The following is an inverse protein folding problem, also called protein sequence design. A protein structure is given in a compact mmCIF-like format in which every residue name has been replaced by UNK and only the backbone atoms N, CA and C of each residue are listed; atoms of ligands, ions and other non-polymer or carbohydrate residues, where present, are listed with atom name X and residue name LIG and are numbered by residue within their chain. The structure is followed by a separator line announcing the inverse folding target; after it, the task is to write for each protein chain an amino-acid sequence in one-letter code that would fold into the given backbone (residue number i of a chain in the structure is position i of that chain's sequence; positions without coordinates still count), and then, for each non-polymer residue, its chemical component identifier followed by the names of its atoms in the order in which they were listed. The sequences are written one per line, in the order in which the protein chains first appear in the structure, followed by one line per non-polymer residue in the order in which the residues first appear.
data_IF_244967848079
#
_entry.id   IF_244967848079
#
_cell.length_a   1.000
_cell.length_b   1.000
_cell.length_c   1.000
_cell.angle_alpha   90.00
_cell.angle_beta   90.00
_cell.angle_gamma   90.00
#
_symmetry.space_group_name_H-M   'P 1'
#
loop_
_entity.id
_entity.type
_entity.pdbx_description
1 polymer ?
#
# COMPACT_ATOMS: atom_id res chain seq x y z
N UNK A 1 -41.01 0.92 -20.92
CA UNK A 1 -39.95 1.88 -20.04
C UNK A 1 -38.34 1.84 -19.84
N UNK A 2 -37.44 2.00 -20.38
CA UNK A 2 -36.60 1.51 -20.67
C UNK A 2 -35.56 1.88 -19.51
N UNK A 3 -34.91 0.64 -18.41
CA UNK A 3 -33.80 0.60 -17.71
C UNK A 3 -32.77 0.97 -17.76
N UNK A 4 -32.24 1.65 -16.86
CA UNK A 4 -30.81 2.19 -16.72
C UNK A 4 -29.85 0.65 -17.07
N UNK A 5 -29.07 0.35 -17.67
CA UNK A 5 -28.08 -0.63 -17.97
C UNK A 5 -26.96 -0.45 -16.73
N UNK A 6 -27.27 0.11 -15.69
CA UNK A 6 -26.96 0.14 -14.50
C UNK A 6 -27.52 -0.98 -13.71
N UNK A 7 -29.29 -1.25 -14.10
CA UNK A 7 -29.89 -1.74 -13.10
C UNK A 7 -29.95 -3.34 -13.69
N UNK A 8 -29.34 -3.65 -15.08
CA UNK A 8 -29.14 -4.94 -15.71
C UNK A 8 -28.30 -5.58 -15.35
N UNK A 9 -26.85 -5.00 -14.79
CA UNK A 9 -26.02 -6.10 -14.34
C UNK A 9 -26.53 -6.53 -12.87
N UNK A 10 -27.02 -5.92 -11.83
CA UNK A 10 -27.61 -5.97 -10.70
C UNK A 10 -28.87 -7.37 -10.70
N UNK A 11 -29.46 -7.72 -11.73
CA UNK A 11 -30.43 -8.62 -11.82
C UNK A 11 -29.94 -10.11 -12.08
N UNK A 12 -29.03 -10.39 -12.60
CA UNK A 12 -28.70 -11.77 -13.31
C UNK A 12 -27.78 -12.59 -12.37
N UNK A 13 -27.62 -11.62 -10.63
CA UNK A 13 -26.98 -12.57 -9.82
C UNK A 13 -27.75 -12.40 -8.64
N UNK A 14 -28.82 -13.22 -8.75
CA UNK A 14 -29.09 -13.55 -7.00
C UNK A 14 -29.93 -14.50 -7.09
N UNK A 15 -30.60 -15.52 -6.48
CA UNK A 15 -30.86 -15.72 -5.38
C UNK A 15 -30.38 -16.27 -3.95
N UNK A 16 -29.04 -17.39 -5.26
CA UNK A 16 -28.43 -18.32 -4.63
C UNK A 16 -26.83 -18.10 -3.79
N UNK A 17 -26.25 -17.15 -3.86
CA UNK A 17 -25.16 -16.27 -3.40
C UNK A 17 -25.00 -15.49 -3.22
N UNK A 18 -25.98 -14.35 -2.73
CA UNK A 18 -25.47 -13.57 -1.68
C UNK A 18 -26.78 -12.57 -1.04
N UNK A 19 -26.33 -13.61 0.35
CA UNK A 19 -27.76 -13.51 0.96
C UNK A 19 -28.25 -11.82 1.10
N UNK A 20 -29.32 -11.66 1.95
CA UNK A 20 -29.89 -10.02 1.80
C UNK A 20 -29.03 -9.49 2.22
N UNK A 21 -28.01 -9.66 3.37
CA UNK A 21 -27.56 -8.96 4.40
C UNK A 21 -26.33 -8.52 3.67
N UNK A 22 -25.43 -9.02 2.62
CA UNK A 22 -24.30 -8.37 2.33
C UNK A 22 -24.39 -8.16 0.36
N UNK A 23 -25.73 -7.36 0.45
CA UNK A 23 -26.07 -6.46 -0.53
C UNK A 23 -24.95 -5.09 -1.03
N UNK A 24 -24.71 -5.02 0.14
CA UNK A 24 -23.60 -3.61 0.00
C UNK A 24 -22.31 -3.97 -0.45
N UNK A 25 -21.57 -5.43 -0.64
CA UNK A 25 -20.26 -5.65 -0.69
C UNK A 25 -20.42 -5.80 -2.42
N UNK A 26 -21.91 -5.98 -3.15
CA UNK A 26 -21.97 -5.75 -4.54
C UNK A 26 -22.23 -4.55 -5.02
N UNK A 27 -21.57 -3.58 -4.31
CA UNK A 27 -22.26 -2.15 -5.30
C UNK A 27 -20.65 -1.56 -5.32
N UNK A 28 -20.40 -0.65 -5.85
CA UNK A 28 -19.48 -0.09 -6.55
C UNK A 28 -19.47 1.11 -5.40
N UNK A 29 -17.48 1.03 -4.48
CA UNK A 29 -17.14 1.68 -3.73
C UNK A 29 -16.32 2.09 -4.06
N UNK A 30 -15.54 3.85 -3.11
CA UNK A 30 -14.95 4.59 -3.08
C UNK A 30 -13.64 4.09 -2.44
N UNK A 31 -12.63 3.71 -3.21
CA UNK A 31 -11.21 2.72 -2.76
C UNK A 31 -11.61 2.05 -1.06
N UNK A 32 -12.53 1.25 -1.41
CA UNK A 32 -13.15 0.36 -0.33
C UNK A 32 -14.08 0.31 0.53
N UNK A 33 -14.73 -0.67 0.91
CA UNK A 33 -16.18 -1.17 1.38
C UNK A 33 -16.01 -0.27 2.88
N UNK A 34 -16.99 0.24 2.69
CA UNK A 34 -16.62 1.53 4.24
C UNK A 34 -16.90 1.30 5.48
N UNK A 35 -17.69 0.33 6.00
CA UNK A 35 -17.67 -0.26 7.39
C UNK A 35 -16.22 -1.01 7.49
N UNK A 36 -15.62 -1.44 6.34
CA UNK A 36 -14.50 -2.16 6.66
C UNK A 36 -12.91 -1.01 7.18
N UNK A 37 -13.26 -0.20 6.30
CA UNK A 37 -12.48 0.91 6.44
C UNK A 37 -12.96 2.20 7.88
N UNK A 38 -13.98 1.49 8.22
CA UNK A 38 -14.21 2.20 9.67
C UNK A 38 -13.76 1.40 10.77
N UNK A 39 -13.60 0.22 10.72
CA UNK A 39 -13.34 -1.46 11.47
C UNK A 39 -11.65 -0.83 11.67
N UNK A 40 -11.17 -1.07 10.06
CA UNK A 40 -9.60 -0.60 9.57
C UNK A 40 -9.14 0.86 10.75
N UNK A 41 -9.68 1.67 11.22
CA UNK A 41 -9.48 2.78 11.20
C UNK A 41 -9.07 2.86 13.03
N UNK A 42 -10.56 2.21 13.22
CA UNK A 42 -9.99 1.86 14.54
C UNK A 42 -9.05 0.91 15.63
N UNK A 43 -8.99 -0.10 14.49
CA UNK A 43 -8.07 -0.92 14.53
C UNK A 43 -6.24 -0.01 14.84
N UNK A 44 -6.35 0.42 13.41
CA UNK A 44 -5.09 0.96 13.55
C UNK A 44 -4.57 2.33 14.76
N UNK A 45 -5.65 2.97 15.00
CA UNK A 45 -5.58 3.55 16.23
C UNK A 45 -5.17 2.67 17.91
N UNK A 46 -6.13 1.34 17.66
CA UNK A 46 -5.36 0.75 18.95
C UNK A 46 -3.99 -0.22 18.82
N UNK A 47 -3.64 -0.87 17.93
CA UNK A 47 -2.55 -1.33 17.69
C UNK A 47 -1.38 -0.58 17.60
N UNK A 48 -1.79 0.45 16.56
CA UNK A 48 -0.21 1.50 16.02
C UNK A 48 -0.19 2.71 16.31
N UNK A 49 -1.11 3.39 17.05
CA UNK A 49 -1.40 4.88 17.46
C UNK A 49 -1.63 5.19 16.51
N UNK A 50 -1.92 5.19 15.34
CA UNK A 50 -2.08 5.74 14.33
C UNK A 50 -3.74 6.64 14.04
N UNK A 51 -3.70 7.94 14.03
CA UNK A 51 -4.84 8.02 13.52
C UNK A 51 -5.39 8.48 12.75
N UNK A 52 -6.33 7.99 11.78
CA UNK A 52 -6.67 8.45 10.60
C UNK A 52 -7.88 8.19 10.54
N UNK A 53 -8.79 8.80 9.42
CA UNK A 53 -10.25 8.58 8.96
C UNK A 53 -10.12 7.44 8.30
N UNK A 54 -11.62 7.00 8.23
CA UNK A 54 -11.95 6.15 7.27
C UNK A 54 -11.86 6.44 5.86
N UNK A 55 -12.27 7.97 5.71
CA UNK A 55 -11.74 8.48 3.99
C UNK A 55 -10.26 8.17 3.69
N UNK A 56 -9.05 7.97 4.94
CA UNK A 56 -7.99 8.11 4.47
C UNK A 56 -7.30 6.74 3.90
N UNK A 57 -8.36 5.69 4.20
CA UNK A 57 -7.85 4.30 3.83
C UNK A 57 -8.11 3.75 2.44
N UNK A 58 -7.19 3.46 1.86
CA UNK A 58 -7.41 2.77 0.72
C UNK A 58 -7.69 0.90 0.94
N UNK A 59 -8.64 0.20 0.22
CA UNK A 59 -8.56 -0.99 0.36
C UNK A 59 -7.54 -1.82 -1.17
N UNK A 60 -6.63 -2.50 -1.21
CA UNK A 60 -5.93 -2.68 -2.36
C UNK A 60 -6.41 -4.48 -2.09
N UNK A 61 -5.66 -4.91 -3.36
CA UNK A 61 -5.34 -5.97 -3.55
C UNK A 61 -4.15 -7.11 -3.31
N UNK A 62 -3.42 -6.33 -2.41
CA UNK A 62 -2.16 -6.61 -1.87
C UNK A 62 -0.81 -5.39 -1.87
N UNK A 63 0.81 -5.99 -1.58
CA UNK A 63 1.85 -4.44 -1.17
C UNK A 63 2.40 -4.21 -2.43
N UNK A 64 1.81 -5.00 -3.29
CA UNK A 64 2.51 -4.79 -4.78
C UNK A 64 1.51 -3.40 -5.05
N UNK A 65 0.54 -3.96 -5.54
CA UNK A 65 -0.61 -3.09 -5.75
C UNK A 65 -0.76 -1.57 -5.42
N UNK A 66 -0.17 -1.50 -3.66
CA UNK A 66 0.40 -0.49 -3.13
C UNK A 66 1.09 0.26 -3.31
N UNK A 67 2.30 -0.27 -3.29
CA UNK A 67 3.90 0.06 -3.82
C UNK A 67 3.92 0.74 -5.21
N UNK A 68 3.02 0.03 -6.55
CA UNK A 68 2.65 0.70 -7.65
C UNK A 68 2.00 2.36 -7.58
N UNK A 69 0.90 1.81 -7.01
CA UNK A 69 0.18 3.03 -6.52
C UNK A 69 1.21 4.59 -5.60
N UNK A 70 1.77 4.00 -4.76
CA UNK A 70 2.33 5.41 -4.37
C UNK A 70 3.49 6.05 -4.76
N UNK A 71 3.78 4.91 -5.69
CA UNK A 71 5.05 5.08 -7.10
C UNK A 71 4.42 6.48 -8.45
N UNK A 72 3.46 5.62 -8.40
CA UNK A 72 2.62 6.70 -9.66
C UNK A 72 2.34 8.11 -9.09
N UNK A 73 1.64 8.17 -7.96
CA UNK A 73 1.30 9.24 -7.40
C UNK A 73 2.10 10.05 -6.77
N UNK A 74 3.55 9.89 -6.77
CA UNK A 74 4.54 10.57 -5.98
C UNK A 74 6.03 10.84 -6.60
N UNK A 75 6.27 10.16 -7.24
CA UNK A 75 7.07 10.17 -8.39
C UNK A 75 6.55 10.47 -9.81
N UNK A 76 8.11 11.11 -10.35
CA UNK A 76 7.91 11.11 -11.90
C UNK A 76 8.74 9.99 -12.41
N UNK A 77 8.59 10.23 -14.09
CA UNK A 77 9.90 8.82 -14.81
C UNK A 77 11.30 9.31 -14.20
N UNK A 78 12.25 8.37 -13.84
CA UNK A 78 13.52 8.61 -13.08
C UNK A 78 13.63 9.27 -12.21
N UNK A 79 12.31 9.37 -11.43
CA UNK A 79 13.17 9.69 -9.90
C UNK A 79 13.40 8.72 -9.17
N UNK A 80 14.40 9.03 -8.29
CA UNK A 80 15.45 8.31 -7.48
C UNK A 80 14.14 7.82 -6.27
N UNK A 81 14.90 6.49 -5.94
CA UNK A 81 13.87 5.67 -4.95
C UNK A 81 15.08 5.10 -4.10
N UNK A 82 15.58 5.31 -2.65
CA UNK A 82 16.38 4.27 -2.08
C UNK A 82 15.66 3.28 -1.33
N UNK A 83 16.26 1.85 -1.35
CA UNK A 83 15.81 0.85 -0.89
C UNK A 83 16.72 -0.11 -0.24
N UNK A 84 16.23 -0.85 0.74
CA UNK A 84 17.13 -1.93 1.51
C UNK A 84 17.93 -2.51 1.02
N UNK A 85 18.98 -3.03 0.84
CA UNK A 85 20.18 -3.64 0.41
C UNK A 85 20.74 -4.96 1.72
N UNK A 86 20.50 -6.05 1.83
CA UNK A 86 19.30 -6.85 0.63
C UNK A 86 18.21 -6.32 0.75
N UNK A 87 17.45 -6.31 -0.56
CA UNK A 87 16.08 -5.86 -0.49
C UNK A 87 14.77 -6.92 -1.12
N UNK A 88 13.55 -6.26 -0.66
CA UNK A 88 12.59 -6.81 -0.75
C UNK A 88 12.10 -7.18 -2.59
N UNK A 89 13.04 -8.00 -3.25
CA UNK A 89 12.85 -8.16 -4.94
C UNK A 89 11.58 -7.68 -5.25
N UNK A 90 10.20 -8.25 -4.81
CA UNK A 90 9.21 -7.70 -5.07
C UNK A 90 8.81 -6.18 -5.55
N UNK A 91 9.38 -5.92 -4.41
CA UNK A 91 9.10 -3.83 -4.27
C UNK A 91 10.44 -3.52 -5.46
N UNK A 92 11.32 -3.82 -5.52
CA UNK A 92 12.32 -3.72 -6.48
C UNK A 92 11.55 -3.69 -8.22
N UNK A 93 10.77 -4.55 -8.28
CA UNK A 93 9.99 -5.22 -9.41
C UNK A 93 9.37 -4.23 -10.04
N UNK A 94 8.41 -3.65 -9.05
CA UNK A 94 7.03 -2.94 -9.18
C UNK A 94 7.90 -1.83 -9.92
N UNK A 95 8.91 -1.10 -8.18
CA UNK A 95 9.48 0.55 -8.71
C UNK A 95 10.34 0.91 -9.99
N UNK A 96 10.62 -0.49 -10.33
CA UNK A 96 11.36 -0.44 -11.83
C UNK A 96 10.50 -0.79 -12.63
N UNK A 97 9.31 -1.16 -12.82
CA UNK A 97 7.85 -1.14 -13.90
C UNK A 97 7.27 0.28 -13.58
N UNK A 98 7.61 0.71 -12.54
CA UNK A 98 7.11 2.61 -12.59
C UNK A 98 7.70 3.05 -13.10
N UNK A 99 9.17 3.10 -13.46
CA UNK A 99 10.07 4.14 -14.24
C UNK A 99 11.61 4.35 -13.66
N UNK A 100 11.49 3.99 -12.24
CA UNK A 100 12.10 4.78 -11.06
C UNK A 100 13.68 3.94 -11.15
N UNK A 101 14.41 4.68 -10.61
CA UNK A 101 15.68 4.76 -10.24
C UNK A 101 15.94 4.37 -8.92
N UNK A 102 15.86 2.87 -8.92
CA UNK A 102 16.38 2.13 -7.49
C UNK A 102 17.85 2.53 -7.37
N UNK A 103 18.02 3.20 -5.78
CA UNK A 103 19.84 3.37 -5.49
C UNK A 103 19.70 2.49 -4.14
N UNK A 104 19.94 0.85 -4.21
CA UNK A 104 20.53 0.26 -2.66
C UNK A 104 21.19 0.88 -1.89
N UNK A 105 20.63 1.17 -0.87
CA UNK A 105 20.98 1.52 0.59
C UNK A 105 21.86 0.70 1.58
N UNK A 106 22.73 -0.37 1.85
CA UNK A 106 23.11 -1.19 2.83
C UNK A 106 22.71 -0.87 3.85
N UNK A 107 21.69 -1.77 4.86
CA UNK A 107 21.64 -1.95 6.29
C UNK A 107 22.70 -2.71 6.92
N UNK A 108 22.70 -2.61 7.96
CA UNK A 108 23.72 -2.89 9.31
C UNK A 108 22.56 -3.78 10.01
N UNK A 109 23.22 -4.01 11.56
CA UNK A 109 22.18 -4.74 12.47
C UNK A 109 21.20 -3.68 13.22
N UNK A 110 21.12 -2.42 12.83
CA UNK A 110 19.62 -1.84 13.12
C UNK A 110 18.77 -1.40 11.85
N UNK A 111 19.18 -2.14 10.69
CA UNK A 111 18.33 -1.81 9.39
C UNK A 111 19.45 -0.79 8.61
N UNK A 112 18.07 -0.27 7.41
CA UNK A 112 19.30 0.46 6.82
C UNK A 112 19.83 2.06 7.12
N UNK A 113 21.09 1.99 6.96
CA UNK A 113 21.99 2.48 7.14
C UNK A 113 21.99 4.16 6.14
N UNK A 114 21.35 5.07 6.71
CA UNK A 114 20.86 6.44 5.93
C UNK A 114 22.42 7.30 5.72
N UNK A 115 22.54 7.69 4.62
CA UNK A 115 23.64 8.55 4.65
C UNK A 115 23.42 9.86 5.72
N UNK A 116 24.46 10.61 6.11
CA UNK A 116 24.44 11.69 7.20
C UNK A 116 23.77 13.16 6.83
N UNK A 117 24.34 13.31 5.23
CA UNK A 117 23.88 14.61 4.87
C UNK A 117 23.97 13.85 3.19
N UNK A 118 22.66 13.48 2.65
CA UNK A 118 22.85 13.40 1.55
C UNK A 118 22.92 14.93 0.03
N UNK A 119 23.84 14.96 -0.38
CA UNK A 119 23.57 15.97 -1.38
C UNK A 119 22.39 15.84 -2.13
N UNK A 120 22.28 14.98 -2.39
CA UNK A 120 20.68 14.57 -3.37
C UNK A 120 19.79 13.73 -3.20
N UNK A 121 18.73 13.79 -2.09
CA UNK A 121 17.88 12.86 -1.80
C UNK A 121 16.74 12.00 -2.46
N UNK A 122 16.66 11.28 -1.84
CA UNK A 122 15.36 10.24 -2.79
C UNK A 122 13.93 11.14 -3.33
N UNK A 123 13.21 10.82 -3.93
CA UNK A 123 11.82 10.98 -3.77
C UNK A 123 11.22 10.08 -2.96
N UNK A 124 11.59 8.92 -3.02
CA UNK A 124 10.95 7.96 -1.65
C UNK A 124 12.07 6.56 -1.51
N UNK A 125 11.72 6.33 0.05
CA UNK A 125 12.71 5.54 0.88
C UNK A 125 11.54 4.30 0.96
N UNK A 126 11.93 3.00 0.47
CA UNK A 126 11.36 1.89 0.70
C UNK A 126 11.99 0.98 1.88
N UNK A 127 11.84 0.90 2.86
CA UNK A 127 12.13 0.02 4.17
C UNK A 127 10.62 -0.92 4.88
N UNK A 128 11.97 -2.09 5.57
CA UNK A 128 10.50 -2.68 6.30
C UNK A 128 11.47 -2.55 7.48
N UNK A 129 11.20 -1.89 8.41
CA UNK A 129 11.82 -1.45 9.88
C UNK A 129 11.32 -2.64 10.89
N UNK A 130 10.21 -3.21 10.98
CA UNK A 130 9.60 -4.67 11.62
C UNK A 130 9.77 -5.83 11.38
N UNK A 131 10.46 -6.22 10.30
CA UNK A 131 10.77 -7.48 10.14
C UNK A 131 11.42 -7.51 8.60
N UNK A 132 12.76 -7.21 8.61
CA UNK A 132 13.57 -6.25 7.29
C UNK A 132 13.60 -7.94 6.17
N UNK A 133 12.86 -7.96 4.80
CA UNK A 133 13.14 -8.65 3.97
C UNK A 133 14.82 -8.77 3.28
N UNK A 134 15.28 -9.97 2.81
CA UNK A 134 15.90 -11.09 3.84
C UNK A 134 15.97 -11.05 5.26
N UNK A 135 16.47 -10.48 5.54
CA UNK A 135 17.37 -10.71 6.61
C UNK A 135 16.83 -10.97 8.30
N UNK A 136 15.79 -10.30 8.27
CA UNK A 136 14.55 -10.22 9.35
C UNK A 136 15.29 -9.40 10.55
N UNK A 137 16.06 -8.29 10.29
CA UNK A 137 16.48 -7.45 11.26
C UNK A 137 15.33 -6.31 11.78
N UNK A 138 15.33 -5.77 12.42
CA UNK A 138 15.00 -5.00 13.23
C UNK A 138 15.12 -3.00 13.32
N UNK A 139 15.05 -2.70 12.99
CA UNK A 139 15.31 -1.19 12.70
C UNK A 139 15.21 -0.73 14.49
N UNK A 140 16.00 -0.55 14.78
CA UNK A 140 16.43 0.66 16.27
C UNK A 140 15.64 1.48 16.19
N UNK A 141 14.68 2.00 17.25
CA UNK A 141 14.17 3.23 17.65
C UNK A 141 15.07 4.97 17.18
N UNK A 142 16.20 4.47 17.63
CA UNK A 142 17.33 5.43 17.16
C UNK A 142 17.52 5.70 15.62
N UNK A 143 17.21 4.71 14.92
CA UNK A 143 17.55 4.73 13.33
C UNK A 143 17.07 5.73 12.81
#
# INVERSE_FOLDING_TARGET
MKKEPSECFSLRLKPNYICHEHRQLARYSHGGYGPLKAVLAEYLRASRMMSCSPRQILVLNGSHQAIDLCARMLCDDKDRVWMEDPGYWGASNVLRAAGLQIEAIPGDDQGMSLPSAPTSPPRLIFVSPSSQYPTGVVMSLSR
#
